data_IF_946885541423
#
_entry.id   IF_946885541423
#
_cell.length_a   1.000
_cell.length_b   1.000
_cell.length_c   1.000
_cell.angle_alpha   90.00
_cell.angle_beta   90.00
_cell.angle_gamma   90.00
#
_symmetry.space_group_name_H-M   'P 1'
#
loop_
_entity.id
_entity.type
_entity.pdbx_description
1 polymer ?
#
# COMPACT_ATOMS: atom_id res chain seq x y z
N UNK A 1 10.81 8.27 -19.84
CA UNK A 1 9.89 8.41 -20.77
C UNK A 1 8.67 7.33 -21.23
N UNK A 2 7.27 7.70 -20.37
CA UNK A 2 6.29 6.44 -20.55
C UNK A 2 6.34 6.29 -22.56
N UNK A 3 6.52 5.59 -23.14
CA UNK A 3 5.94 5.65 -24.56
C UNK A 3 4.28 5.56 -24.24
N UNK A 4 4.16 6.57 -24.81
CA UNK A 4 2.42 7.09 -25.06
C UNK A 4 2.16 6.38 -26.11
N UNK A 5 0.85 5.05 -24.91
CA UNK A 5 0.55 4.02 -26.07
C UNK A 5 -0.23 4.57 -27.15
N UNK A 6 -0.33 4.97 -28.24
CA UNK A 6 -0.87 5.43 -29.36
C UNK A 6 -2.21 4.41 -29.13
N UNK A 7 -3.55 5.21 -29.10
CA UNK A 7 -4.92 3.97 -29.35
C UNK A 7 -4.80 2.80 -30.50
N UNK A 8 -4.00 3.51 -31.38
CA UNK A 8 -3.66 1.80 -32.00
C UNK A 8 -2.61 1.05 -32.38
N UNK A 9 -2.11 1.07 -31.00
CA UNK A 9 -1.08 0.04 -30.40
C UNK A 9 -2.37 -0.72 -29.34
N UNK A 10 -3.44 -0.78 -28.93
CA UNK A 10 -4.41 -1.30 -28.29
C UNK A 10 -5.54 -1.75 -29.20
N UNK A 11 -5.05 -1.80 -30.71
CA UNK A 11 -6.39 -2.00 -31.28
C UNK A 11 -5.92 -3.13 -32.58
N UNK A 12 -4.61 -3.77 -32.86
CA UNK A 12 -5.01 -4.12 -34.06
C UNK A 12 -5.93 -6.06 -34.25
N UNK A 13 -7.36 -6.00 -33.29
CA UNK A 13 -7.74 -7.09 -33.88
C UNK A 13 -9.56 -6.39 -33.27
N UNK A 14 -9.61 -5.10 -33.06
CA UNK A 14 -11.18 -4.71 -33.38
C UNK A 14 -11.23 -4.28 -34.63
N UNK A 15 -12.72 -4.72 -35.13
CA UNK A 15 -13.09 -4.44 -36.48
C UNK A 15 -13.82 -3.29 -35.87
N UNK A 16 -13.51 -2.34 -36.86
CA UNK A 16 -13.44 -0.37 -36.52
C UNK A 16 -15.02 -0.03 -36.34
N UNK A 17 -15.44 -0.01 -34.76
CA UNK A 17 -16.87 0.60 -34.19
C UNK A 17 -15.90 1.99 -34.10
N UNK A 18 -16.14 3.02 -34.74
CA UNK A 18 -16.16 4.09 -34.74
C UNK A 18 -16.61 5.17 -33.37
N UNK A 19 -17.38 4.46 -32.69
CA UNK A 19 -17.96 4.76 -31.57
C UNK A 19 -16.98 3.99 -30.48
N UNK A 20 -16.47 2.87 -30.98
CA UNK A 20 -15.83 2.38 -29.69
C UNK A 20 -14.48 3.34 -29.49
N UNK A 21 -13.97 3.31 -30.88
CA UNK A 21 -12.75 3.66 -30.90
C UNK A 21 -12.58 5.44 -30.50
N UNK A 22 -13.66 6.02 -30.38
CA UNK A 22 -13.54 6.96 -29.84
C UNK A 22 -13.87 7.63 -28.00
N UNK A 23 -14.69 6.47 -27.63
CA UNK A 23 -14.94 6.36 -26.22
C UNK A 23 -13.22 5.95 -25.78
N UNK A 24 -12.42 4.70 -26.60
CA UNK A 24 -11.40 4.57 -26.03
C UNK A 24 -10.03 5.42 -25.84
N UNK A 25 -10.50 6.70 -27.02
CA UNK A 25 -9.73 7.68 -27.13
C UNK A 25 -10.22 8.54 -25.83
N UNK A 26 -11.06 8.75 -25.61
CA UNK A 26 -11.79 9.69 -24.29
C UNK A 26 -11.20 9.23 -22.79
N UNK A 27 -11.20 7.91 -23.04
CA UNK A 27 -10.51 7.09 -21.78
C UNK A 27 -9.41 8.02 -21.52
N UNK A 28 -8.23 7.03 -22.44
CA UNK A 28 -7.18 7.58 -22.71
C UNK A 28 -6.34 9.11 -22.30
N UNK A 29 -7.49 9.92 -22.99
CA UNK A 29 -7.46 11.38 -22.44
C UNK A 29 -7.35 11.49 -20.94
N UNK A 30 -8.73 10.74 -20.55
CA UNK A 30 -8.76 11.27 -19.07
C UNK A 30 -8.43 10.06 -18.31
N UNK A 31 -7.47 9.83 -18.62
CA UNK A 31 -6.65 9.11 -17.92
C UNK A 31 -5.98 9.22 -16.53
N UNK A 32 -5.92 11.06 -16.15
CA UNK A 32 -5.10 11.23 -14.90
C UNK A 32 -6.53 11.22 -13.87
N UNK A 33 -7.42 11.40 -14.47
CA UNK A 33 -8.94 10.41 -13.40
C UNK A 33 -8.26 9.62 -12.73
N UNK A 34 -7.54 8.74 -13.16
CA UNK A 34 -7.04 7.18 -12.74
C UNK A 34 -5.59 7.49 -11.93
N UNK A 35 -5.45 6.89 -10.84
CA UNK A 35 -4.05 6.86 -9.65
C UNK A 35 -2.90 6.20 -11.07
N UNK A 36 -1.74 6.60 -10.95
CA UNK A 36 -0.82 6.11 -12.47
C UNK A 36 -0.77 4.63 -12.06
N UNK A 37 -0.59 4.73 -10.41
CA UNK A 37 -0.38 2.45 -10.34
C UNK A 37 -1.53 2.05 -10.82
N UNK A 38 -3.02 2.67 -10.94
CA UNK A 38 -4.05 1.90 -11.67
C UNK A 38 -4.35 1.86 -12.67
N UNK A 39 -3.47 2.89 -13.12
CA UNK A 39 -3.52 2.50 -14.73
C UNK A 39 -2.56 1.95 -15.36
N UNK A 40 -1.33 1.79 -14.80
CA UNK A 40 -0.07 0.52 -14.95
C UNK A 40 -0.81 -0.70 -14.75
N UNK A 41 -1.38 -0.78 -13.44
CA UNK A 41 -1.90 -2.14 -13.43
C UNK A 41 -2.92 -2.68 -14.59
N UNK A 42 -3.99 -1.82 -15.19
CA UNK A 42 -4.58 -1.80 -16.18
C UNK A 42 -4.13 -2.61 -17.57
N UNK A 43 -2.69 -1.73 -17.78
CA UNK A 43 -2.06 -1.83 -18.92
C UNK A 43 -1.56 -3.18 -19.20
N UNK A 44 -0.52 -3.65 -17.73
CA UNK A 44 -0.46 -4.58 -17.40
C UNK A 44 -1.19 -5.76 -17.78
N UNK A 45 -2.44 -5.29 -17.28
CA UNK A 45 -3.05 -6.93 -17.35
C UNK A 45 -4.07 -7.20 -18.56
N UNK A 46 -3.94 -5.39 -19.53
CA UNK A 46 -4.32 -5.90 -20.80
C UNK A 46 -3.86 -6.41 -21.95
N UNK A 47 -2.31 -6.27 -21.54
CA UNK A 47 -1.54 -7.02 -22.21
C UNK A 47 -1.61 -8.52 -21.83
N UNK A 48 -1.81 -9.21 -20.64
CA UNK A 48 -1.72 -10.33 -20.35
C UNK A 48 -3.23 -11.15 -21.48
N UNK A 49 -3.94 -10.51 -20.55
CA UNK A 49 -5.45 -10.38 -21.72
C UNK A 49 -5.45 -10.69 -23.72
N UNK A 50 -5.31 -9.80 -23.31
CA UNK A 50 -4.57 -9.84 -25.09
C UNK A 50 -3.61 -10.62 -25.69
N UNK A 51 -2.63 -11.00 -24.85
CA UNK A 51 -1.82 -12.26 -25.52
C UNK A 51 -2.45 -13.63 -25.20
N UNK A 52 -3.05 -13.84 -24.27
CA UNK A 52 -4.05 -15.06 -24.09
C UNK A 52 -5.28 -15.11 -24.66
N UNK A 53 -6.27 -13.60 -25.41
CA UNK A 53 -7.04 -13.95 -26.39
C UNK A 53 -6.50 -14.52 -27.86
N UNK A 54 -5.72 -13.64 -28.11
CA UNK A 54 -4.03 -14.05 -29.23
C UNK A 54 -4.51 -15.94 -29.83
N UNK A 55 -3.46 -16.44 -28.01
CA UNK A 55 -3.09 -17.75 -28.29
C UNK A 55 -4.29 -18.68 -28.60
N UNK A 56 -5.45 -18.21 -27.87
CA UNK A 56 -6.77 -19.14 -27.91
C UNK A 56 -7.79 -18.50 -29.04
N UNK A 57 -7.34 -17.56 -29.96
CA UNK A 57 -8.52 -17.41 -30.86
C UNK A 57 -9.19 -16.60 -30.74
N UNK A 58 -9.43 -16.23 -29.80
CA UNK A 58 -10.41 -15.02 -29.24
C UNK A 58 -10.56 -13.62 -29.22
N UNK A 59 -11.79 -13.20 -29.12
CA UNK A 59 -11.38 -11.69 -28.98
C UNK A 59 -11.13 -11.02 -27.69
N UNK A 60 -10.34 -9.65 -27.97
CA UNK A 60 -10.39 -9.32 -26.78
C UNK A 60 -10.99 -8.29 -25.84
N UNK A 61 -11.55 -7.67 -27.19
CA UNK A 61 -12.18 -6.29 -26.87
C UNK A 61 -13.07 -6.42 -28.00
N UNK A 62 -14.78 -6.25 -27.90
CA UNK A 62 -15.37 -6.69 -26.20
C UNK A 62 -15.01 -8.54 -26.09
N UNK A 63 -14.58 -8.68 -24.91
CA UNK A 63 -14.17 -9.51 -24.40
C UNK A 63 -15.78 -10.55 -23.68
N UNK A 64 -16.05 -11.91 -23.98
CA UNK A 64 -17.44 -12.01 -23.70
C UNK A 64 -16.42 -12.68 -22.21
N UNK A 65 -18.76 -12.90 -21.69
CA UNK A 65 -18.07 -13.62 -20.42
C UNK A 65 -17.65 -14.49 -20.16
N UNK A 66 -18.08 -15.81 -21.20
CA UNK A 66 -17.19 -17.16 -21.50
C UNK A 66 -15.76 -16.88 -21.32
N UNK A 67 -15.52 -16.38 -22.34
CA UNK A 67 -13.62 -16.00 -22.48
C UNK A 67 -13.58 -15.18 -21.30
N UNK A 68 -14.00 -14.26 -20.18
CA UNK A 68 -13.48 -14.20 -19.53
C UNK A 68 -13.57 -14.98 -18.23
N UNK A 69 -14.51 -15.83 -18.10
CA UNK A 69 -14.47 -16.93 -17.13
C UNK A 69 -13.65 -18.19 -17.94
N UNK A 70 -13.19 -18.42 -19.05
CA UNK A 70 -12.28 -19.21 -19.11
C UNK A 70 -10.50 -18.46 -18.65
N UNK A 71 -10.28 -16.89 -19.64
CA UNK A 71 -9.26 -16.54 -19.14
C UNK A 71 -8.67 -16.18 -17.27
N UNK A 72 -10.03 -16.54 -16.66
CA UNK A 72 -9.39 -16.33 -15.26
C UNK A 72 -9.07 -17.73 -14.61
N UNK A 73 -10.06 -18.77 -15.09
CA UNK A 73 -9.53 -20.08 -14.85
C UNK A 73 -8.19 -20.62 -15.50
N UNK A 74 -8.03 -19.98 -16.67
CA UNK A 74 -6.28 -20.26 -17.44
C UNK A 74 -5.60 -20.11 -16.04
N UNK A 75 -5.83 -18.30 -15.57
CA UNK A 75 -5.04 -17.48 -14.76
C UNK A 75 -4.67 -18.39 -13.46
N UNK A 76 -5.82 -19.25 -13.03
CA UNK A 76 -5.34 -19.98 -11.81
C UNK A 76 -4.78 -21.17 -12.41
N UNK A 77 -4.93 -21.86 -13.16
CA UNK A 77 -4.24 -23.27 -13.86
C UNK A 77 -2.81 -22.63 -14.04
N UNK A 78 -2.30 -21.56 -14.18
CA UNK A 78 -1.06 -20.71 -14.30
C UNK A 78 -0.61 -20.59 -12.89
N UNK A 79 -1.02 -20.71 -11.66
CA UNK A 79 -0.66 -20.47 -10.51
C UNK A 79 -0.86 -19.07 -9.98
N UNK A 80 -1.69 -18.34 -10.72
CA UNK A 80 -1.93 -17.18 -9.78
C UNK A 80 -3.17 -16.78 -8.64
N UNK A 81 -2.40 -16.16 -7.75
CA UNK A 81 -3.44 -15.61 -6.70
C UNK A 81 -4.33 -15.44 -6.95
N UNK A 82 -5.64 -15.93 -6.33
CA UNK A 82 -6.97 -15.40 -6.64
C UNK A 82 -7.22 -14.04 -6.02
N UNK A 83 -6.24 -13.14 -5.44
CA UNK A 83 -6.70 -11.58 -5.51
C UNK A 83 -5.94 -11.29 -6.63
N UNK A 84 -5.28 -11.75 -6.88
CA UNK A 84 -4.57 -11.20 -8.58
C UNK A 84 -6.03 -11.88 -9.82
N UNK A 85 -6.55 -12.75 -9.79
CA UNK A 85 -7.29 -13.33 -10.79
C UNK A 85 -8.83 -11.97 -10.60
N UNK A 86 -8.67 -11.60 -9.16
CA UNK A 86 -10.34 -10.85 -9.06
C UNK A 86 -10.05 -8.95 -9.69
N UNK A 87 -8.33 -9.05 -9.47
CA UNK A 87 -7.50 -7.95 -9.48
C UNK A 87 -7.94 -7.82 -11.54
N UNK A 88 -8.04 -9.14 -12.42
CA UNK A 88 -7.55 -8.98 -13.60
C UNK A 88 -9.24 -9.32 -14.18
N UNK A 89 -10.29 -9.66 -13.47
CA UNK A 89 -11.65 -9.47 -13.76
C UNK A 89 -12.62 -8.33 -13.59
N UNK A 90 -12.02 -7.40 -12.87
CA UNK A 90 -12.55 -6.01 -12.05
C UNK A 90 -11.64 -4.58 -13.15
N UNK A 91 -10.40 -5.02 -13.53
CA UNK A 91 -9.77 -4.05 -14.25
C UNK A 91 -10.22 -4.34 -15.55
N UNK A 92 -10.54 -5.46 -16.64
CA UNK A 92 -10.82 -5.75 -17.51
C UNK A 92 -12.11 -5.05 -17.70
N UNK A 93 -13.45 -5.22 -16.59
CA UNK A 93 -14.34 -4.73 -16.55
C UNK A 93 -14.24 -3.58 -16.86
N UNK A 94 -13.57 -2.73 -15.68
CA UNK A 94 -13.49 -1.01 -16.06
C UNK A 94 -12.73 -0.75 -17.16
N UNK A 95 -12.44 -1.48 -18.35
CA UNK A 95 -11.72 -1.36 -19.38
C UNK A 95 -13.34 -1.54 -20.46
N UNK A 96 -14.27 -2.02 -20.61
CA UNK A 96 -15.47 -2.63 -20.89
C UNK A 96 -16.63 -1.53 -20.98
N UNK A 97 -16.80 -0.95 -19.28
CA UNK A 97 -17.35 0.55 -18.92
C UNK A 97 -16.71 1.35 -19.84
N UNK A 98 -15.48 1.71 -19.67
CA UNK A 98 -14.93 3.22 -20.09
C UNK A 98 -14.97 2.55 -21.59
N UNK A 99 -15.38 2.11 -22.37
CA UNK A 99 -15.32 1.13 -23.87
C UNK A 99 -16.79 1.45 -24.61
N UNK A 100 -17.81 1.60 -23.75
CA UNK A 100 -19.11 1.90 -23.80
C UNK A 100 -19.98 0.29 -24.18
N UNK A 101 -19.37 -0.55 -23.03
CA UNK A 101 -19.15 -2.20 -23.74
C UNK A 101 -20.36 -2.45 -22.18
N UNK A 102 -20.52 -3.86 -22.72
CA UNK A 102 -20.94 -4.17 -21.25
C UNK A 102 -20.08 -4.76 -20.43
N UNK A 103 -19.90 -4.48 -18.99
CA UNK A 103 -19.01 -5.36 -18.54
C UNK A 103 -19.05 -6.61 -17.80
N UNK A 104 -18.06 -7.93 -18.68
CA UNK A 104 -17.99 -9.56 -18.62
C UNK A 104 -18.12 -9.83 -17.31
N UNK A 105 -17.98 -8.91 -16.12
CA UNK A 105 -17.90 -9.41 -14.91
C UNK A 105 -19.34 -9.70 -14.23
N UNK A 106 -20.02 -9.38 -15.10
CA UNK A 106 -21.90 -9.13 -14.07
C UNK A 106 -22.33 -10.39 -14.69
N UNK A 107 -22.21 -11.47 -15.27
CA UNK A 107 -22.78 -12.49 -15.78
C UNK A 107 -22.65 -13.18 -14.68
N UNK A 108 -23.40 -14.43 -14.21
CA UNK A 108 -23.73 -15.60 -13.58
C UNK A 108 -22.04 -16.31 -13.71
N UNK A 109 -22.10 -16.48 -14.93
CA UNK A 109 -20.88 -17.29 -15.23
C UNK A 109 -19.71 -16.78 -14.58
N UNK A 110 -19.49 -15.73 -14.53
CA UNK A 110 -17.95 -15.41 -14.24
C UNK A 110 -18.40 -15.16 -12.58
N UNK A 111 -19.60 -14.37 -12.19
CA UNK A 111 -19.06 -14.73 -10.59
C UNK A 111 -18.98 -16.24 -10.23
N UNK A 112 -20.02 -17.55 -10.71
CA UNK A 112 -19.51 -18.62 -10.32
C UNK A 112 -17.92 -19.17 -10.56
N UNK A 113 -17.39 -18.70 -11.75
CA UNK A 113 -15.71 -19.06 -11.62
C UNK A 113 -15.55 -18.31 -10.83
N UNK A 114 -15.33 -16.99 -10.34
CA UNK A 114 -14.63 -16.15 -9.29
C UNK A 114 -14.95 -17.17 -7.69
N UNK A 115 -16.15 -17.86 -7.72
CA UNK A 115 -16.74 -17.88 -5.97
C UNK A 115 -15.65 -19.47 -6.55
N UNK A 116 -15.54 -20.07 -7.36
CA UNK A 116 -15.09 -21.10 -7.64
C UNK A 116 -13.55 -21.34 -7.34
N UNK A 117 -12.98 -20.53 -7.89
CA UNK A 117 -11.53 -19.85 -7.29
C UNK A 117 -11.35 -19.51 -6.11
N UNK A 118 -12.18 -19.07 -5.55
CA UNK A 118 -11.90 -18.46 -4.04
C UNK A 118 -11.99 -19.76 -3.31
N UNK A 119 -12.60 -20.63 -3.40
CA UNK A 119 -12.80 -21.62 -2.41
C UNK A 119 -11.79 -22.71 -2.96
N UNK A 120 -11.37 -23.01 -4.03
CA UNK A 120 -10.18 -23.69 -4.40
C UNK A 120 -8.97 -23.16 -3.51
N UNK A 121 -8.80 -21.62 -3.70
CA UNK A 121 -7.44 -21.07 -2.71
C UNK A 121 -7.84 -21.10 -1.59
N UNK A 122 -8.74 -20.95 -1.04
CA UNK A 122 -9.02 -21.35 0.61
C UNK A 122 -8.84 -23.13 0.97
N UNK A 123 -9.28 -24.06 0.47
CA UNK A 123 -8.81 -24.99 0.39
C UNK A 123 -7.50 -25.88 0.05
N UNK A 124 -6.97 -25.03 -0.83
CA UNK A 124 -5.64 -25.28 -0.85
C UNK A 124 -4.35 -24.65 0.10
N UNK A 125 -5.21 -23.64 0.97
CA UNK A 125 -3.99 -23.42 2.04
C UNK A 125 -3.23 -21.94 1.50
N UNK A 126 -4.34 -20.94 0.25
CA UNK A 126 -3.96 -19.79 -0.13
C UNK A 126 -3.71 -18.97 1.20
N UNK A 127 -3.14 -17.97 1.24
CA UNK A 127 -2.74 -16.99 2.38
C UNK A 127 -2.83 -15.65 1.92
N UNK A 128 -3.77 -14.74 1.98
CA UNK A 128 -3.45 -13.29 2.05
C UNK A 128 -1.69 -13.06 2.98
N UNK A 129 -0.75 -13.09 2.21
CA UNK A 129 0.17 -12.30 2.75
C UNK A 129 -0.16 -11.29 3.98
N UNK A 130 1.10 -10.95 5.25
CA UNK A 130 0.59 -9.65 5.64
C UNK A 130 2.08 -9.22 5.54
N UNK A 131 2.61 -7.89 5.79
CA UNK A 131 3.77 -7.43 5.96
C UNK A 131 4.22 -7.99 7.59
N UNK A 132 5.23 -8.12 7.69
CA UNK A 132 5.88 -8.39 9.00
C UNK A 132 5.71 -7.02 9.88
N UNK A 133 5.23 -7.49 10.76
CA UNK A 133 4.97 -6.35 12.01
C UNK A 133 6.44 -5.70 12.24
N UNK A 134 6.40 -3.97 12.15
CA UNK A 134 7.60 -3.33 12.84
C UNK A 134 6.91 -2.50 14.01
N UNK A 135 7.60 -3.01 15.13
CA UNK A 135 7.01 -2.34 16.55
C UNK A 135 7.82 -1.45 16.88
N UNK A 136 6.77 -1.01 18.32
CA UNK A 136 7.75 0.02 18.80
C UNK A 136 8.80 -0.80 19.45
N UNK A 137 9.04 -1.98 19.94
CA UNK A 137 10.47 -2.21 20.22
C UNK A 137 11.68 -2.08 19.32
N UNK A 138 11.20 -2.72 18.32
CA UNK A 138 11.94 -2.29 16.68
C UNK A 138 12.41 -0.98 16.95
N UNK A 139 11.50 -0.05 16.68
CA UNK A 139 11.55 1.38 16.73
C UNK A 139 12.50 2.03 17.71
N UNK A 140 12.50 1.74 18.93
CA UNK A 140 13.50 1.75 20.23
C UNK A 140 14.56 1.18 20.02
N UNK A 141 14.98 -0.17 19.52
CA UNK A 141 16.14 -0.69 19.35
C UNK A 141 17.05 0.23 18.42
N UNK A 142 16.44 0.92 16.93
CA UNK A 142 16.92 1.88 16.37
C UNK A 142 17.38 3.27 16.89
N UNK A 143 16.19 3.89 17.33
CA UNK A 143 16.36 5.00 18.02
C UNK A 143 17.54 5.06 18.87
N UNK A 144 18.13 3.82 19.43
CA UNK A 144 18.98 4.35 20.44
C UNK A 144 20.84 3.43 19.97
N UNK A 145 20.37 3.14 18.67
CA UNK A 145 21.63 3.04 17.34
C UNK A 145 21.78 4.10 16.62
N UNK A 146 20.46 4.89 16.34
CA UNK A 146 20.89 6.22 14.76
C UNK A 146 20.59 7.54 15.55
N UNK A 147 20.09 7.64 17.26
CA UNK A 147 20.14 9.13 17.91
C UNK A 147 21.11 9.68 17.72
N UNK A 148 22.16 9.26 17.82
CA UNK A 148 23.39 9.91 17.50
C UNK A 148 24.67 10.10 16.90
N UNK A 149 23.69 9.18 15.67
CA UNK A 149 24.93 8.56 14.19
C UNK A 149 25.26 10.24 13.77
N UNK A 150 26.35 10.14 13.14
CA UNK A 150 26.84 10.79 12.42
C UNK A 150 26.60 11.37 10.77
N UNK A 151 25.75 10.23 10.56
CA UNK A 151 25.31 9.87 8.79
C UNK A 151 24.00 10.55 8.82
N UNK A 152 23.31 11.64 8.24
CA UNK A 152 22.69 12.47 7.70
C UNK A 152 21.55 11.52 6.96
N UNK A 153 21.63 10.43 6.47
CA UNK A 153 20.88 9.14 6.02
C UNK A 153 20.46 8.38 7.71
N UNK A 154 20.79 8.27 8.28
CA UNK A 154 20.24 7.69 9.31
C UNK A 154 19.40 8.46 10.41
N UNK A 155 20.04 9.70 10.25
CA UNK A 155 18.64 10.49 11.11
C UNK A 155 17.64 10.66 10.24
N UNK A 156 17.76 10.83 9.03
CA UNK A 156 16.12 11.03 8.04
C UNK A 156 16.03 9.75 8.52
N UNK A 157 16.57 8.63 8.39
CA UNK A 157 15.73 7.47 8.22
C UNK A 157 14.85 7.17 9.64
N UNK A 158 15.62 7.35 10.79
CA UNK A 158 15.10 7.72 11.93
C UNK A 158 13.67 8.06 11.86
N UNK A 159 13.98 9.45 11.52
CA UNK A 159 13.22 10.42 11.67
C UNK A 159 11.50 9.67 11.08
N UNK A 160 11.80 9.05 9.72
CA UNK A 160 10.86 8.52 8.79
C UNK A 160 10.47 7.78 9.28
N UNK A 161 11.21 6.75 10.03
CA UNK A 161 10.51 5.61 10.95
C UNK A 161 9.40 6.02 12.48
N UNK A 162 10.05 7.14 13.05
CA UNK A 162 9.04 7.60 14.10
C UNK A 162 7.81 8.05 13.35
N UNK A 163 7.76 8.90 12.32
CA UNK A 163 6.82 9.62 12.03
C UNK A 163 5.73 8.07 11.22
N UNK A 164 6.05 7.42 10.32
CA UNK A 164 5.61 6.59 10.13
C UNK A 164 4.77 5.42 10.96
N UNK A 165 5.97 4.87 11.95
CA UNK A 165 4.76 4.72 13.27
C UNK A 165 4.26 5.07 14.03
N UNK A 166 4.08 6.43 14.34
CA UNK A 166 3.22 7.62 15.01
C UNK A 166 2.02 7.82 14.30
N UNK A 167 2.30 7.90 13.29
CA UNK A 167 0.98 8.19 12.23
C UNK A 167 0.37 7.23 11.89
N UNK A 168 0.64 5.97 11.86
CA UNK A 168 -0.16 4.56 10.62
C UNK A 168 -0.20 5.54 9.50
N UNK A 169 0.43 6.02 8.54
CA UNK A 169 0.24 6.89 7.34
C UNK A 169 1.03 5.78 6.20
N UNK A 170 0.57 5.22 5.08
CA UNK A 170 0.82 5.08 3.93
C UNK A 170 2.06 5.51 3.15
N UNK A 171 3.00 4.91 3.08
CA UNK A 171 4.59 5.21 2.97
C UNK A 171 4.26 6.21 1.36
N UNK A 172 3.23 6.15 0.59
CA UNK A 172 3.19 7.02 -0.38
C UNK A 172 2.30 8.55 0.29
N UNK A 173 1.76 8.43 1.61
CA UNK A 173 1.32 9.77 1.93
C UNK A 173 2.63 10.40 2.63
N UNK A 174 3.33 9.46 3.38
CA UNK A 174 5.05 9.55 3.94
C UNK A 174 5.27 10.37 2.71
N UNK A 175 5.20 9.94 1.80
CA UNK A 175 6.54 10.30 1.05
C UNK A 175 6.33 12.16 0.56
N UNK A 176 4.86 12.28 0.73
CA UNK A 176 4.31 13.22 -0.27
C UNK A 176 4.15 14.42 0.94
N UNK A 177 4.60 14.20 2.06
CA UNK A 177 4.71 15.57 3.01
C UNK A 177 5.68 16.53 2.83
N UNK A 178 4.93 17.60 3.02
CA UNK A 178 6.03 18.83 3.06
C UNK A 178 6.40 19.53 4.15
N UNK A 179 7.36 20.45 4.22
CA UNK A 179 7.94 21.07 5.12
C UNK A 179 6.46 21.83 6.05
N UNK A 180 5.64 22.16 4.75
CA UNK A 180 4.41 23.35 5.43
C UNK A 180 3.80 21.90 5.59
N UNK A 181 3.75 21.06 6.15
CA UNK A 181 2.88 20.28 6.33
C UNK A 181 2.65 20.17 8.09
N UNK A 182 4.05 20.77 8.69
CA UNK A 182 4.54 20.73 10.01
C UNK A 182 4.13 21.64 10.46
N UNK A 183 3.47 21.48 11.69
CA UNK A 183 3.70 22.49 12.81
C UNK A 183 3.77 22.29 14.27
N UNK A 184 4.01 23.42 15.14
CA UNK A 184 3.86 23.27 16.72
C UNK A 184 2.89 23.50 17.20
N UNK A 185 2.16 22.54 18.13
CA UNK A 185 1.63 22.29 19.08
C UNK A 185 1.87 23.71 20.02
N UNK A 186 0.69 24.24 21.32
CA UNK A 186 1.28 25.41 22.43
C UNK A 186 2.22 23.91 23.44
N UNK A 187 2.28 22.94 23.33
CA UNK A 187 2.90 21.99 23.93
C UNK A 187 4.38 21.40 23.39
N UNK A 188 4.46 22.06 22.40
CA UNK A 188 5.90 21.52 21.28
C UNK A 188 6.01 20.45 21.05
N UNK A 189 4.92 19.98 20.55
CA UNK A 189 4.75 19.04 20.04
C UNK A 189 4.37 19.11 18.63
N UNK A 190 5.34 18.64 17.74
CA UNK A 190 4.53 18.57 15.93
C UNK A 190 3.19 18.04 16.26
N UNK A 191 2.34 18.39 15.10
CA UNK A 191 1.32 18.39 14.33
C UNK A 191 1.46 18.22 12.87
N UNK A 192 0.97 16.90 12.31
CA UNK A 192 1.28 17.32 10.96
C UNK A 192 0.03 17.30 9.98
N UNK A 193 -0.20 18.15 9.16
CA UNK A 193 -1.15 18.37 8.05
C UNK A 193 -0.57 17.78 6.69
N UNK A 194 -1.90 16.25 6.87
CA UNK A 194 -1.71 15.28 5.69
C UNK A 194 -2.70 16.01 4.84
N UNK A 195 -2.09 16.92 4.09
CA UNK A 195 -3.46 17.66 3.04
C UNK A 195 -4.18 16.48 2.06
N UNK A 196 -2.87 15.34 1.73
CA UNK A 196 -3.57 14.35 0.69
C UNK A 196 -2.97 12.59 1.32
N UNK A 197 -4.29 11.93 1.36
CA UNK A 197 -4.37 11.02 1.77
C UNK A 197 -4.84 9.83 0.29
N UNK A 198 -4.54 8.86 -0.19
CA UNK A 198 -5.45 7.93 -1.16
C UNK A 198 -7.04 7.28 -0.81
N UNK A 199 -7.19 8.26 0.16
CA UNK A 199 -8.78 7.67 0.89
C UNK A 199 -9.47 8.93 0.88
N UNK A 200 -8.93 9.77 1.08
CA UNK A 200 -9.74 11.28 1.41
C UNK A 200 -9.69 11.99 0.47
N UNK A 201 -9.99 12.49 -0.71
CA UNK A 201 -9.86 13.01 -1.83
C UNK A 201 -10.87 14.32 -1.41
N UNK A 202 -11.81 14.30 -0.46
CA UNK A 202 -12.83 14.83 -0.52
C UNK A 202 -13.15 16.17 0.68
N UNK A 203 -12.28 16.39 1.58
CA UNK A 203 -12.25 17.56 2.45
C UNK A 203 -11.17 17.48 3.73
N UNK A 204 -10.26 18.60 3.82
CA UNK A 204 -10.10 18.62 5.28
C UNK A 204 -9.24 18.36 5.97
N UNK A 205 -8.34 17.71 4.78
CA UNK A 205 -7.11 16.93 5.60
C UNK A 205 -7.15 15.68 6.60
N UNK A 206 -5.96 15.45 7.22
CA UNK A 206 -5.88 14.46 8.12
C UNK A 206 -4.52 15.16 9.12
N UNK A 207 -5.05 15.39 10.35
CA UNK A 207 -4.59 15.94 11.50
C UNK A 207 -3.62 15.00 12.38
N UNK A 208 -2.33 14.65 12.24
CA UNK A 208 -1.53 13.79 13.38
C UNK A 208 -0.60 14.65 14.15
N UNK A 209 -1.01 13.94 15.49
CA UNK A 209 -0.08 14.77 16.61
C UNK A 209 0.94 13.93 16.25
N UNK A 210 2.56 13.98 16.71
CA UNK A 210 3.73 13.14 17.15
C UNK A 210 3.89 13.41 18.70
N UNK A 211 4.29 12.19 19.16
CA UNK A 211 5.12 11.97 20.56
C UNK A 211 6.03 13.20 20.54
N UNK A 212 6.73 13.08 21.93
CA UNK A 212 7.58 14.33 22.07
C UNK A 212 9.24 13.63 21.43
N UNK A 213 9.12 12.08 21.48
CA UNK A 213 10.31 11.21 21.12
C UNK A 213 10.26 11.68 19.49
N UNK A 214 9.09 11.48 18.90
CA UNK A 214 9.18 11.47 17.22
C UNK A 214 8.91 12.50 16.94
N UNK A 215 8.48 14.01 17.70
CA UNK A 215 8.90 15.59 17.40
C UNK A 215 10.66 15.77 17.24
N UNK A 216 11.17 15.11 18.52
CA UNK A 216 12.65 15.47 19.05
C UNK A 216 13.23 14.96 17.45
N UNK A 217 13.03 13.60 17.25
CA UNK A 217 13.60 13.17 15.85
C UNK A 217 13.36 13.85 14.82
N UNK A 218 12.27 14.16 14.44
CA UNK A 218 11.60 15.34 13.13
C UNK A 218 12.64 16.41 13.07
N UNK A 219 12.33 16.92 14.35
CA UNK A 219 12.67 18.64 14.42
C UNK A 219 14.59 18.51 14.27
N UNK A 220 15.11 17.36 14.72
CA UNK A 220 16.63 17.00 14.70
C UNK A 220 16.74 16.93 12.91
N UNK A 221 16.00 16.27 12.36
CA UNK A 221 16.07 16.10 10.98
C UNK A 221 15.85 17.17 10.09
N UNK A 222 15.05 17.79 10.81
CA UNK A 222 14.61 19.67 9.67
C UNK A 222 15.58 20.21 10.14
N UNK A 223 16.53 20.51 11.37
CA UNK A 223 17.51 20.92 11.29
C UNK A 223 18.69 20.98 10.58
N UNK A 224 19.20 19.61 10.81
CA UNK A 224 20.58 19.52 9.96
C UNK A 224 20.88 19.12 8.79
N UNK A 225 18.93 19.18 8.18
CA UNK A 225 19.01 18.54 6.98
C UNK A 225 19.28 20.03 5.65
N UNK A 226 19.20 21.36 6.33
CA UNK A 226 18.60 22.09 5.82
C UNK A 226 17.11 22.58 5.14
N UNK A 227 16.61 21.48 5.94
CA UNK A 227 14.77 22.09 5.36
C UNK A 227 14.13 23.09 6.24
N UNK A 228 14.90 23.83 7.54
CA UNK A 228 14.20 24.72 8.14
C UNK A 228 14.23 25.89 6.46
N UNK A 229 12.95 26.33 6.77
CA UNK A 229 12.98 28.04 5.48
C UNK A 229 12.52 27.44 4.48
N UNK A 230 12.72 26.09 3.98
CA UNK A 230 11.75 25.58 2.98
C UNK A 230 10.73 24.71 2.53
N UNK A 231 9.07 25.74 3.00
CA UNK A 231 8.22 25.25 3.19
C UNK A 231 8.11 24.55 2.21
N UNK A 232 8.30 24.08 0.89
CA UNK A 232 7.86 23.55 -0.25
C UNK A 232 8.74 22.30 -0.54
N UNK A 233 9.65 21.84 0.14
CA UNK A 233 10.53 21.27 -0.02
C UNK A 233 9.82 19.61 0.42
N UNK A 234 10.00 18.70 0.18
CA UNK A 234 9.25 17.01 0.68
C UNK A 234 9.94 17.36 1.71
N UNK A 235 9.45 16.70 3.00
CA UNK A 235 10.10 16.24 4.43
C UNK A 235 10.89 15.05 4.64
N UNK A 236 11.30 13.88 3.67
CA UNK A 236 12.11 13.24 3.44
C UNK A 236 12.84 13.45 2.10
N UNK A 237 14.03 13.79 2.25
CA UNK A 237 14.66 14.16 0.69
C UNK A 237 15.92 13.23 0.92
N UNK A 238 16.34 12.95 -0.30
CA UNK A 238 17.49 12.10 -0.56
C UNK A 238 18.85 12.45 0.01
N UNK A 239 19.68 11.62 0.88
CA UNK A 239 21.12 11.96 1.29
C UNK A 239 21.94 11.16 0.63
N UNK A 240 22.65 12.47 0.02
CA UNK A 240 24.20 11.86 -1.15
C UNK A 240 25.26 11.28 0.16
N UNK A 241 25.92 10.43 -0.35
CA UNK A 241 27.00 9.62 -0.33
C UNK A 241 28.26 10.59 0.26
N UNK A 242 28.21 11.88 0.22
CA UNK A 242 28.84 12.84 0.81
C UNK A 242 28.04 13.53 2.48
N UNK A 243 27.23 12.48 2.53
CA UNK A 243 26.70 12.96 3.81
C UNK A 243 25.81 14.50 3.61
N UNK A 244 25.26 15.24 2.68
CA UNK A 244 24.56 15.90 2.15
C UNK A 244 23.27 15.79 2.16
N UNK A 245 22.17 16.36 2.33
CA UNK A 245 20.66 16.30 2.25
C UNK A 245 20.48 17.56 0.77
N UNK A 246 19.78 16.25 0.04
CA UNK A 246 19.16 16.93 -1.43
C UNK A 246 17.84 17.93 -1.67
N UNK A 247 17.48 18.38 -1.52
CA UNK A 247 16.34 19.15 -1.13
C UNK A 247 15.22 18.54 -2.63
N UNK A 248 14.21 19.04 -2.47
CA UNK A 248 13.55 18.34 -3.72
C UNK A 248 11.86 18.79 -3.63
N UNK A 249 11.86 19.25 -4.70
CA UNK A 249 10.12 20.25 -4.59
C UNK A 249 8.90 19.38 -5.67
N UNK A 250 9.38 18.98 -6.76
CA UNK A 250 8.73 18.57 -7.47
C UNK A 250 8.48 16.87 -7.83
N UNK A 251 9.13 16.48 -7.33
CA UNK A 251 8.71 14.54 -6.89
C UNK A 251 9.49 13.87 -5.73
N UNK A 252 8.28 13.41 -5.17
CA UNK A 252 8.86 12.79 -3.45
C UNK A 252 9.62 11.93 -3.86
N UNK A 253 10.41 11.08 -2.82
CA UNK A 253 11.06 9.83 -2.54
C UNK A 253 10.13 8.75 -3.32
N UNK A 254 10.73 7.99 -4.24
CA UNK A 254 10.21 6.96 -4.51
C UNK A 254 10.24 6.27 -4.00
N UNK A 255 8.49 5.55 -3.64
CA UNK A 255 8.42 3.74 -3.07
C UNK A 255 9.59 3.24 -2.89
N UNK A 256 10.24 2.78 -4.01
CA UNK A 256 11.47 1.61 -3.60
C UNK A 256 12.61 2.25 -2.49
N UNK A 257 12.91 3.75 -2.92
CA UNK A 257 13.76 4.08 -1.81
C UNK A 257 13.07 4.58 -0.26
N UNK A 258 11.79 4.62 -0.50
CA UNK A 258 11.12 4.67 0.94
C UNK A 258 11.16 3.16 1.36
N UNK A 259 11.31 1.90 0.46
CA UNK A 259 11.33 0.68 1.17
C UNK A 259 12.26 0.50 1.38
N UNK A 260 14.07 0.84 0.78
CA UNK A 260 14.73 0.73 1.70
C UNK A 260 15.70 1.34 2.80
N UNK A 261 14.71 2.27 3.54
CA UNK A 261 14.82 2.55 5.10
C UNK A 261 14.41 1.41 5.74
N UNK A 262 13.41 0.76 5.25
CA UNK A 262 12.35 -0.38 6.17
C UNK A 262 13.92 -2.14 5.83
N UNK A 263 14.68 -1.48 4.73
CA UNK A 263 15.27 -2.75 4.33
C UNK A 263 16.56 -2.80 5.47
N UNK A 264 16.86 -1.19 5.24
CA UNK A 264 18.07 -0.99 5.96
C UNK A 264 17.96 -1.14 8.05
N UNK A 265 17.00 -1.04 8.33
CA UNK A 265 16.44 -0.56 9.73
C UNK A 265 16.36 -2.08 9.83
N UNK A 266 15.57 -3.12 9.11
CA UNK A 266 15.31 -4.39 9.99
C UNK A 266 16.74 -5.12 9.90
N UNK A 267 18.04 -5.00 8.52
CA UNK A 267 19.17 -5.20 9.05
C UNK A 267 20.08 -4.87 10.44
N UNK A 268 19.89 -3.76 10.84
CA UNK A 268 20.53 -3.27 11.72
C UNK A 268 19.38 -3.19 12.67
N UNK A 269 18.49 -3.78 13.14
CA UNK A 269 17.71 -4.23 14.05
C UNK A 269 18.08 -5.64 14.33
N UNK A 270 19.17 -6.06 13.96
CA UNK A 270 19.71 -7.85 14.09
C UNK A 270 18.58 -8.67 13.75
N UNK A 271 17.51 -8.27 13.12
CA UNK A 271 16.74 -9.06 12.31
C UNK A 271 16.83 -10.24 11.25
N UNK A 272 17.46 -11.23 11.70
CA UNK A 272 18.11 -12.26 10.94
C UNK A 272 18.59 -12.04 9.45
N UNK A 273 18.67 -13.17 8.64
CA UNK A 273 18.02 -13.34 7.00
C UNK A 273 16.72 -13.69 7.19
N UNK A 274 16.09 -13.04 6.59
CA UNK A 274 14.44 -13.83 6.64
C UNK A 274 14.39 -14.75 5.94
N UNK A 275 13.79 -15.74 6.96
CA UNK A 275 13.44 -17.29 6.02
C UNK A 275 13.10 -17.35 4.86
N UNK A 276 13.65 -18.07 4.11
CA UNK A 276 13.23 -18.16 2.61
C UNK A 276 12.33 -18.95 2.55
N UNK A 277 10.63 -18.40 3.13
CA UNK A 277 9.37 -18.54 2.42
C UNK A 277 9.00 -17.55 2.04
N UNK A 278 8.57 -18.61 0.38
CA UNK A 278 7.78 -18.43 -0.86
C UNK A 278 7.12 -17.06 -0.55
N UNK A 279 6.93 -16.38 0.55
CA UNK A 279 6.14 -15.53 1.20
C UNK A 279 6.77 -13.87 0.65
N UNK A 280 6.09 -12.95 -0.15
CA UNK A 280 6.35 -12.08 -0.53
C UNK A 280 6.68 -11.23 0.62
N UNK A 281 6.74 -11.05 2.00
CA UNK A 281 7.18 -10.54 2.87
C UNK A 281 8.11 -11.25 3.42
N UNK A 282 9.23 -11.25 3.34
CA UNK A 282 10.24 -11.70 4.26
C UNK A 282 11.61 -10.81 4.90
N UNK A 283 10.91 -9.27 5.33
CA UNK A 283 11.06 -8.53 5.70
C UNK A 283 10.24 -7.17 6.34
N UNK A 284 10.59 -6.56 6.34
CA UNK A 284 10.00 -4.88 6.70
C UNK A 284 9.98 -4.16 5.12
N UNK A 285 9.00 -3.89 5.08
CA UNK A 285 8.25 -3.12 4.27
C UNK A 285 7.59 -1.58 4.49
N UNK A 286 7.03 -0.75 3.48
CA UNK A 286 6.44 0.22 3.51
C UNK A 286 4.95 0.30 4.57
N UNK A 287 4.59 -0.89 4.63
CA UNK A 287 3.10 -1.36 5.53
C UNK A 287 3.78 -2.00 7.09
N UNK A 288 4.94 -2.16 7.11
CA UNK A 288 5.38 -2.97 8.43
C UNK A 288 5.16 -2.18 9.39
N UNK A 289 5.45 -0.73 9.83
CA UNK A 289 5.04 0.71 10.57
C UNK A 289 3.64 0.44 10.87
N UNK A 290 2.59 0.51 10.24
CA UNK A 290 0.89 0.96 10.04
C UNK A 290 0.46 -0.95 10.75
N UNK A 291 1.27 -2.14 10.31
CA UNK A 291 0.97 -3.20 10.86
C UNK A 291 1.41 -3.15 12.55
N UNK A 292 2.28 -2.89 12.28
CA UNK A 292 3.13 -3.12 13.78
C UNK A 292 2.14 -2.11 14.82
N UNK A 293 1.89 -0.78 14.39
CA UNK A 293 1.69 0.05 15.23
C UNK A 293 0.06 -0.87 15.38
N UNK A 294 -0.64 -1.40 14.63
CA UNK A 294 -1.93 -1.43 14.91
C UNK A 294 -2.10 -2.67 15.52
N UNK A 295 -1.26 -3.41 15.77
CA UNK A 295 -1.02 -4.46 16.19
C UNK A 295 -0.16 -4.32 17.96
N UNK A 296 0.13 -3.21 18.40
CA UNK A 296 1.03 -2.21 19.02
C UNK A 296 -0.24 -2.64 20.14
N UNK A 297 -1.43 -1.26 19.32
CA UNK A 297 -2.18 -0.99 20.02
C UNK A 297 -3.77 -1.86 20.43
N UNK A 298 -3.25 -2.78 19.83
CA UNK A 298 -4.69 -4.24 20.26
C UNK A 298 -4.12 -4.94 21.49
N UNK A 299 -2.97 -5.02 21.67
CA UNK A 299 -2.31 -5.64 22.54
C UNK A 299 -2.45 -4.86 23.87
N UNK A 300 -2.17 -3.31 23.59
CA UNK A 300 -2.45 -2.37 24.74
C UNK A 300 -4.02 -2.74 25.32
N UNK A 301 -4.85 -3.21 24.39
CA UNK A 301 -6.02 -3.16 24.62
C UNK A 301 -7.08 -1.93 24.19
N UNK A 302 -6.66 -1.30 23.35
CA UNK A 302 -7.06 0.08 22.85
C UNK A 302 -8.26 -1.10 21.67
N UNK A 303 -9.22 0.09 22.05
CA UNK A 303 -10.54 -0.11 21.19
C UNK A 303 -10.65 -0.24 19.86
N UNK A 304 -11.19 -0.86 19.13
CA UNK A 304 -11.19 -1.40 17.49
C UNK A 304 -11.45 0.23 16.93
N UNK A 305 -12.08 0.72 17.53
CA UNK A 305 -13.01 2.11 17.25
C UNK A 305 -11.63 3.34 17.29
N UNK A 306 -11.10 3.28 18.45
CA UNK A 306 -9.65 4.46 18.15
C UNK A 306 -8.73 3.73 17.70
N UNK A 307 -8.14 2.05 17.27
CA UNK A 307 -6.75 1.86 16.11
C UNK A 307 -7.66 2.18 14.76
N UNK A 308 -8.87 1.92 14.44
CA UNK A 308 -9.67 2.63 13.26
C UNK A 308 -9.48 4.38 12.76
N UNK A 309 -9.63 4.87 14.01
CA UNK A 309 -9.34 6.27 13.55
C UNK A 309 -7.90 6.83 13.56
N UNK A 310 -7.06 6.51 14.30
CA UNK A 310 -5.76 6.59 13.75
C UNK A 310 -4.80 5.90 12.94
N UNK A 311 -5.62 4.72 12.48
CA UNK A 311 -5.29 4.53 10.89
C UNK A 311 -5.75 4.48 9.60
N UNK A 312 -7.09 5.68 9.76
CA UNK A 312 -7.49 6.33 9.03
C UNK A 312 -8.37 5.07 8.48
N UNK A 313 -8.79 4.16 8.75
CA UNK A 313 -9.83 2.57 8.44
C UNK A 313 -11.29 3.19 8.04
N UNK A 314 -11.80 2.68 7.32
CA UNK A 314 -13.34 2.91 6.95
C UNK A 314 -13.99 1.77 7.28
N UNK A 315 -13.28 0.92 7.37
CA UNK A 315 -13.90 -0.60 7.28
C UNK A 315 -13.45 -1.52 8.75
N UNK A 316 -14.13 -2.03 9.79
CA UNK A 316 -13.47 -2.78 10.44
C UNK A 316 -12.48 -4.32 9.85
N UNK A 317 -13.64 -4.85 8.86
CA UNK A 317 -12.65 -5.94 8.21
C UNK A 317 -11.03 -5.67 7.69
N UNK A 318 -11.12 -4.37 7.38
CA UNK A 318 -9.93 -3.88 6.72
C UNK A 318 -8.50 -4.13 8.15
N UNK A 319 -9.25 -3.45 9.34
CA UNK A 319 -8.60 -3.46 10.67
C UNK A 319 -8.31 -4.95 11.15
N UNK A 320 -8.95 -5.56 10.97
CA UNK A 320 -9.02 -7.00 11.75
C UNK A 320 -8.13 -8.09 10.70
N UNK A 321 -8.00 -8.00 9.72
CA UNK A 321 -7.16 -8.64 8.77
C UNK A 321 -5.23 -8.02 9.07
N UNK A 322 -5.16 -6.83 10.20
CA UNK A 322 -3.83 -6.06 10.76
C UNK A 322 -3.63 -7.00 11.77
N UNK A 323 -4.65 -7.18 13.11
CA UNK A 323 -4.71 -7.66 13.98
C UNK A 323 -5.14 -8.96 14.45
N UNK A 324 -5.55 -9.45 13.18
CA UNK A 324 -5.83 -11.33 13.52
C UNK A 324 -4.71 -12.11 14.10
N UNK A 325 -3.11 -11.71 14.08
CA UNK A 325 -2.93 -12.29 14.24
C UNK A 325 -2.22 -12.16 16.30
N UNK A 326 -3.04 -11.13 16.52
CA UNK A 326 -2.48 -10.51 18.72
C UNK A 326 -3.04 -11.08 18.85
N UNK A 327 -4.60 -11.77 18.77
CA UNK A 327 -5.26 -12.37 19.54
C UNK A 327 -5.15 -13.93 19.89
N UNK A 328 -4.58 -14.70 19.20
CA UNK A 328 -4.23 -16.26 18.78
C UNK A 328 -4.03 -16.75 20.34
N UNK A 329 -3.52 -15.83 21.10
CA UNK A 329 -2.83 -16.44 22.39
C UNK A 329 -3.34 -15.63 23.65
N UNK A 330 -4.06 -14.79 23.37
CA UNK A 330 -5.24 -13.86 24.16
C UNK A 330 -6.40 -13.60 23.66
N UNK A 331 -6.80 -15.35 23.45
CA UNK A 331 -8.42 -14.90 22.85
C UNK A 331 -9.58 -14.65 24.39
N UNK A 332 -10.06 -13.92 23.99
CA UNK A 332 -11.63 -13.76 25.49
C UNK A 332 -11.98 -14.63 25.80
N UNK A 333 -12.09 -15.65 24.61
CA UNK A 333 -12.40 -17.18 25.21
C UNK A 333 -11.46 -17.98 26.47
N UNK A 334 -10.13 -17.97 25.79
CA UNK A 334 -9.07 -18.43 26.64
C UNK A 334 -9.11 -17.74 27.66
N UNK A 335 -9.06 -16.99 27.66
CA UNK A 335 -9.09 -15.86 29.16
C UNK A 335 -10.44 -16.26 30.28
N UNK A 336 -11.48 -16.18 29.32
CA UNK A 336 -13.22 -16.45 30.52
C UNK A 336 -12.55 -17.92 30.64
N UNK A 337 -12.21 -19.42 29.98
CA UNK A 337 -11.81 -20.37 30.86
C UNK A 337 -10.73 -20.33 31.73
N UNK A 338 -9.58 -19.74 31.52
CA UNK A 338 -8.83 -19.68 32.74
C UNK A 338 -9.27 -18.96 34.05
N UNK A 339 -9.97 -17.98 33.98
CA UNK A 339 -10.69 -17.43 35.14
C UNK A 339 -11.94 -17.88 35.78
N UNK A 340 -12.83 -19.37 35.20
CA UNK A 340 -13.30 -20.28 35.75
C UNK A 340 -12.42 -21.19 36.18
N UNK A 341 -10.77 -21.84 35.59
CA UNK A 341 -10.76 -22.50 36.36
C UNK A 341 -10.12 -22.26 37.40
N UNK A 342 -9.50 -21.16 38.02
CA UNK A 342 -8.80 -21.12 39.27
C UNK A 342 -10.06 -21.50 40.24
N UNK A 343 -9.86 -22.68 41.26
CA UNK A 343 -10.43 -22.12 42.56
C UNK A 343 -10.15 -21.22 43.44
N UNK A 344 -11.41 -20.90 44.01
CA UNK A 344 -11.50 -19.36 45.05
C UNK A 344 -10.49 -19.97 46.39
#
# INVERSE_FOLDING_TARGET
MAEIISPGRLLPAITADEDLTAQLRAFVQDRDAFSPNTWRQLLSVMRICQRWASEHGRCFLPLSSDDLRDYLTWLQSAGRASSTIATHASLISMLHRNAGLLPPNTAPTVFRAIKKINRVAVVTGERTGQAVPFRLADLMTLDSRWANSPHLKEVRNLAFLHVAYSTLLRVSELARLRVRDVTRAEDGRIILDVAWTKTIVQTGGLIKALSTLSTRRLTEWIAISGLAGEPDAFLFCPVHRTNKATLITEKPLTTPSLEAIFAQAWREAGQGQPKTNKNRYSGWSGHSARVGAAQDMAKQGYAVAQIMQEGTWKKPETLMRYIRNVDAHAGAMIDLMEKKSRPE
#
